data_IF_436726434085
#
_entry.id   IF_436726434085
#
_cell.length_a   1.000
_cell.length_b   1.000
_cell.length_c   1.000
_cell.angle_alpha   90.00
_cell.angle_beta   90.00
_cell.angle_gamma   90.00
#
_symmetry.space_group_name_H-M   'P 1'
#
loop_
_entity.id
_entity.type
_entity.pdbx_description
1 polymer ?
#
# COMPACT_ATOMS: atom_id res chain seq x y z
N UNK A 1 18.93 -55.02 -9.40
CA UNK A 1 19.01 -53.19 -9.80
C UNK A 1 20.30 -52.75 -10.37
N UNK A 2 21.54 -53.76 -10.31
CA UNK A 2 22.29 -53.14 -10.85
C UNK A 2 22.91 -53.09 -12.45
N UNK A 3 22.25 -53.56 -12.95
CA UNK A 3 22.76 -54.64 -15.05
C UNK A 3 22.55 -53.14 -15.61
N UNK A 4 20.87 -51.91 -15.29
CA UNK A 4 21.33 -50.76 -16.04
C UNK A 4 22.13 -49.96 -16.12
N UNK A 5 22.42 -49.87 -14.92
CA UNK A 5 23.64 -48.52 -14.26
C UNK A 5 24.77 -48.90 -15.01
N UNK A 6 25.23 -50.51 -15.01
CA UNK A 6 26.65 -50.54 -15.40
C UNK A 6 26.57 -50.50 -17.26
N UNK A 7 25.22 -50.84 -17.67
CA UNK A 7 25.25 -50.60 -19.32
C UNK A 7 25.40 -49.39 -19.90
N UNK A 8 24.71 -48.65 -18.82
CA UNK A 8 25.00 -46.67 -19.05
C UNK A 8 26.81 -46.57 -19.13
N UNK A 9 27.35 -47.01 -18.04
CA UNK A 9 28.83 -46.61 -18.05
C UNK A 9 29.67 -47.41 -18.66
N UNK A 10 29.24 -48.14 -19.50
CA UNK A 10 29.62 -49.13 -20.46
C UNK A 10 30.11 -48.65 -22.26
N UNK A 11 28.96 -47.62 -22.59
CA UNK A 11 28.42 -46.97 -23.70
C UNK A 11 29.78 -45.60 -23.24
N UNK A 12 29.33 -44.82 -22.24
CA UNK A 12 30.33 -43.85 -21.90
C UNK A 12 31.82 -44.57 -22.34
N UNK A 13 32.68 -45.48 -22.13
CA UNK A 13 33.44 -46.02 -22.61
C UNK A 13 34.36 -46.71 -23.72
N UNK A 14 33.22 -47.00 -24.73
CA UNK A 14 33.58 -47.83 -25.79
C UNK A 14 33.55 -46.90 -26.95
N UNK A 15 33.41 -45.38 -27.29
CA UNK A 15 33.00 -44.45 -28.19
C UNK A 15 33.96 -43.39 -28.34
N UNK A 16 35.36 -43.39 -28.01
CA UNK A 16 35.93 -41.71 -28.72
C UNK A 16 35.79 -41.76 -29.85
N UNK A 17 35.05 -42.03 -30.68
CA UNK A 17 34.96 -41.40 -31.74
C UNK A 17 34.26 -40.04 -31.81
N UNK A 18 34.55 -38.70 -32.30
CA UNK A 18 33.72 -37.68 -32.40
C UNK A 18 31.98 -38.05 -33.09
N UNK A 19 30.96 -38.34 -32.29
CA UNK A 19 30.20 -38.37 -33.12
C UNK A 19 29.33 -37.14 -33.93
N UNK A 20 29.78 -36.98 -34.81
CA UNK A 20 29.57 -35.85 -35.90
C UNK A 20 28.39 -36.33 -36.57
N UNK A 21 27.44 -36.99 -35.94
CA UNK A 21 26.30 -37.59 -36.12
C UNK A 21 25.30 -36.16 -37.26
N UNK A 22 25.28 -35.74 -38.88
CA UNK A 22 24.65 -34.32 -38.89
C UNK A 22 23.62 -34.39 -38.22
N UNK A 23 23.01 -35.37 -38.21
CA UNK A 23 21.70 -35.30 -37.30
C UNK A 23 21.76 -34.37 -36.08
N UNK A 24 22.84 -34.43 -34.92
CA UNK A 24 22.42 -33.56 -33.63
C UNK A 24 23.00 -32.39 -33.99
N UNK A 25 23.67 -31.85 -35.39
CA UNK A 25 23.80 -30.50 -35.46
C UNK A 25 22.69 -30.04 -36.69
N UNK A 26 21.50 -30.38 -37.33
CA UNK A 26 20.78 -30.12 -37.80
C UNK A 26 19.67 -29.70 -36.61
N UNK A 27 19.86 -31.02 -35.85
CA UNK A 27 18.71 -30.70 -34.24
C UNK A 27 19.29 -29.53 -33.80
N UNK A 28 20.54 -29.00 -33.52
CA UNK A 28 20.76 -28.20 -32.77
C UNK A 28 20.77 -26.49 -33.22
N UNK A 29 20.87 -27.12 -34.69
CA UNK A 29 20.80 -25.69 -35.89
C UNK A 29 19.13 -25.11 -36.06
N UNK A 30 18.62 -26.09 -35.75
CA UNK A 30 17.06 -26.20 -35.79
C UNK A 30 16.27 -25.19 -34.51
N UNK A 31 17.00 -25.80 -33.46
CA UNK A 31 16.56 -25.27 -32.37
C UNK A 31 17.31 -23.49 -32.57
N UNK A 32 18.54 -23.28 -32.89
CA UNK A 32 19.09 -21.81 -32.87
C UNK A 32 17.61 -20.52 -33.76
N UNK A 33 17.46 -21.76 -34.69
CA UNK A 33 16.85 -20.95 -36.26
C UNK A 33 14.88 -20.82 -35.35
N UNK A 34 14.94 -21.81 -34.17
CA UNK A 34 13.34 -21.41 -33.72
C UNK A 34 13.68 -20.62 -32.93
N UNK A 35 14.43 -19.44 -32.72
CA UNK A 35 14.05 -18.54 -31.42
C UNK A 35 13.66 -18.59 -30.32
N UNK A 36 13.48 -20.30 -29.89
CA UNK A 36 13.04 -20.94 -28.49
C UNK A 36 13.90 -20.72 -27.45
N UNK A 37 13.37 -19.56 -26.95
CA UNK A 37 13.91 -18.61 -25.55
C UNK A 37 14.69 -19.56 -24.65
N UNK A 38 16.04 -19.20 -24.33
CA UNK A 38 16.83 -20.45 -23.18
C UNK A 38 15.80 -20.22 -22.03
N UNK A 39 15.49 -21.09 -21.32
CA UNK A 39 15.15 -21.41 -20.01
C UNK A 39 15.11 -20.65 -18.64
N UNK A 40 16.68 -19.91 -19.03
CA UNK A 40 16.87 -19.03 -18.18
C UNK A 40 16.23 -17.48 -17.87
N UNK A 41 16.06 -17.10 -19.48
CA UNK A 41 15.03 -16.37 -19.97
C UNK A 41 13.77 -16.15 -19.35
N UNK A 42 12.76 -17.37 -19.00
CA UNK A 42 11.29 -17.57 -19.01
C UNK A 42 11.44 -17.29 -17.70
N UNK A 43 11.55 -17.80 -17.36
CA UNK A 43 11.91 -17.67 -15.17
C UNK A 43 12.92 -16.39 -14.72
N UNK A 44 13.39 -15.59 -15.78
CA UNK A 44 13.16 -13.83 -15.59
C UNK A 44 12.23 -13.10 -15.79
N UNK A 45 11.27 -13.77 -16.59
CA UNK A 45 10.05 -12.99 -17.05
C UNK A 45 8.98 -13.29 -16.13
N UNK A 46 9.00 -14.83 -15.68
CA UNK A 46 7.75 -15.18 -14.38
C UNK A 46 8.09 -14.26 -13.09
N UNK A 47 9.28 -13.86 -12.72
CA UNK A 47 9.34 -13.58 -11.80
C UNK A 47 9.19 -12.02 -11.95
N UNK A 48 9.20 -11.39 -12.86
CA UNK A 48 9.08 -9.96 -12.98
C UNK A 48 7.89 -9.83 -13.22
N UNK A 49 7.03 -11.10 -13.48
CA UNK A 49 5.37 -10.68 -13.81
C UNK A 49 5.04 -10.97 -12.11
N UNK A 50 5.86 -11.76 -11.30
CA UNK A 50 5.14 -12.01 -9.96
C UNK A 50 5.51 -10.77 -9.06
N UNK A 51 6.54 -9.50 -9.63
CA UNK A 51 6.64 -8.52 -8.91
C UNK A 51 5.74 -7.63 -9.31
N UNK A 52 5.44 -7.69 -10.72
CA UNK A 52 4.32 -6.30 -10.88
C UNK A 52 2.86 -6.64 -10.16
N UNK A 53 2.53 -8.35 -10.29
CA UNK A 53 1.39 -8.10 -9.65
C UNK A 53 1.53 -8.31 -8.35
N UNK A 54 2.81 -8.68 -7.54
CA UNK A 54 2.53 -8.04 -5.94
C UNK A 54 2.48 -6.50 -5.61
N UNK A 55 3.19 -5.66 -6.78
CA UNK A 55 3.04 -4.08 -6.74
C UNK A 55 1.72 -3.72 -7.25
N UNK A 56 1.03 -4.10 -7.97
CA UNK A 56 -0.54 -3.98 -8.52
C UNK A 56 -1.23 -4.27 -7.15
N UNK A 57 -1.42 -4.97 -6.31
CA UNK A 57 -1.87 -5.47 -4.91
C UNK A 57 -1.56 -4.23 -4.23
N UNK A 58 -0.35 -4.04 -3.91
CA UNK A 58 0.24 -3.28 -2.84
C UNK A 58 -0.79 -2.03 -3.22
N UNK A 59 -0.47 -1.10 -4.84
CA UNK A 59 -1.36 0.08 -5.03
C UNK A 59 -2.79 -0.17 -5.01
N UNK A 60 -3.03 -0.99 -5.21
CA UNK A 60 -4.56 -1.17 -4.79
C UNK A 60 -4.83 -1.17 -3.56
N UNK A 61 -4.19 -1.47 -2.49
CA UNK A 61 -4.40 -2.17 -1.21
C UNK A 61 -4.06 -0.45 -0.51
N UNK A 62 -3.29 0.20 -1.08
CA UNK A 62 -2.75 2.07 -0.56
C UNK A 62 -4.10 2.35 -0.84
N UNK A 63 -5.15 2.09 -2.27
CA UNK A 63 -5.91 3.28 -2.44
C UNK A 63 -7.08 3.00 -1.76
N UNK A 64 -7.16 2.10 -1.41
CA UNK A 64 -8.64 1.72 -0.75
C UNK A 64 -8.22 1.81 1.08
N UNK A 65 -7.25 2.08 1.63
CA UNK A 65 -6.84 2.66 2.90
C UNK A 65 -6.87 4.20 2.66
N UNK A 66 -6.17 4.60 1.34
CA UNK A 66 -5.81 6.08 1.63
C UNK A 66 -7.99 6.82 1.61
N UNK A 67 -9.09 5.61 1.20
CA UNK A 67 -10.24 5.86 0.46
C UNK A 67 -10.89 6.07 2.04
N UNK A 68 -10.46 4.69 2.85
CA UNK A 68 -10.69 4.90 4.20
C UNK A 68 -10.56 5.99 4.97
N UNK A 69 -9.15 6.40 4.81
CA UNK A 69 -8.86 7.67 5.65
C UNK A 69 -9.66 8.65 5.45
N UNK A 70 -9.62 9.31 4.47
CA UNK A 70 -10.60 10.03 4.08
C UNK A 70 -11.91 9.93 4.35
N UNK A 71 -12.85 8.78 4.21
CA UNK A 71 -13.78 8.53 4.81
C UNK A 71 -14.14 8.98 6.71
N UNK A 72 -13.24 8.72 7.55
CA UNK A 72 -13.38 9.12 8.78
C UNK A 72 -13.08 10.34 9.38
N UNK A 73 -11.75 10.67 8.09
CA UNK A 73 -11.55 12.43 8.48
C UNK A 73 -13.29 13.43 8.24
N UNK A 74 -13.79 12.72 6.66
CA UNK A 74 -14.61 13.45 6.88
C UNK A 74 -15.84 12.87 7.77
N UNK A 75 -15.85 12.52 8.49
CA UNK A 75 -17.34 11.98 9.85
C UNK A 75 -16.82 12.44 10.78
N UNK A 76 -15.55 12.62 11.12
CA UNK A 76 -14.94 13.39 12.11
C UNK A 76 -15.32 14.72 12.43
N UNK A 77 -14.60 15.36 11.01
CA UNK A 77 -15.40 16.87 10.69
C UNK A 77 -16.90 17.45 10.70
N UNK A 78 -17.71 16.16 10.39
CA UNK A 78 -19.49 16.72 10.31
C UNK A 78 -19.55 17.00 11.58
N UNK A 79 -18.95 15.68 12.43
CA UNK A 79 -19.60 15.57 13.91
C UNK A 79 -19.18 17.19 14.52
N UNK A 80 -17.83 17.62 14.53
CA UNK A 80 -17.51 18.09 15.06
C UNK A 80 -18.31 19.61 14.51
N UNK A 81 -18.79 19.51 13.63
CA UNK A 81 -19.06 20.90 12.98
C UNK A 81 -20.50 20.87 13.68
N UNK A 82 -21.43 20.05 13.75
CA UNK A 82 -22.11 19.74 14.46
C UNK A 82 -22.25 20.19 15.84
N UNK A 83 -21.20 19.87 16.79
CA UNK A 83 -21.34 20.44 17.97
C UNK A 83 -20.95 21.85 18.17
N UNK A 84 -20.07 22.02 17.05
CA UNK A 84 -19.49 23.36 17.04
C UNK A 84 -21.04 23.83 17.07
N UNK A 85 -22.19 24.41 16.47
CA UNK A 85 -23.30 25.04 16.20
C UNK A 85 -24.53 24.75 17.24
N UNK A 86 -23.92 23.75 17.83
CA UNK A 86 -25.03 22.98 18.90
C UNK A 86 -24.84 24.29 19.84
N UNK A 87 -23.51 24.18 20.69
CA UNK A 87 -22.69 24.86 21.18
C UNK A 87 -22.76 26.44 20.57
N UNK A 88 -22.58 26.90 19.77
CA UNK A 88 -23.04 28.19 19.55
C UNK A 88 -24.57 28.64 19.92
N UNK A 89 -25.32 27.90 19.35
CA UNK A 89 -26.63 27.93 19.90
C UNK A 89 -27.09 28.33 21.45
N UNK A 90 -26.36 27.08 21.84
CA UNK A 90 -26.67 27.25 23.80
C UNK A 90 -25.98 28.63 24.25
N UNK A 91 -24.59 29.00 23.54
CA UNK A 91 -24.26 30.21 23.81
C UNK A 91 -25.17 31.17 24.20
N UNK A 92 -25.48 31.20 22.81
CA UNK A 92 -26.38 32.58 22.21
C UNK A 92 -27.41 32.47 23.15
N UNK A 93 -28.37 31.74 23.66
CA UNK A 93 -29.42 31.43 24.80
C UNK A 93 -28.68 31.99 25.87
N UNK A 94 -27.47 30.89 26.51
CA UNK A 94 -26.93 31.75 27.78
C UNK A 94 -26.98 33.55 27.98
N UNK A 95 -26.10 34.05 26.77
CA UNK A 95 -26.02 34.78 27.03
C UNK A 95 -27.36 36.20 27.09
N UNK A 96 -28.24 35.37 26.00
CA UNK A 96 -29.89 36.09 26.25
C UNK A 96 -29.92 36.12 27.67
N UNK A 97 -30.18 34.68 28.44
CA UNK A 97 -30.66 34.22 29.97
C UNK A 97 -30.00 35.08 31.12
N UNK A 98 -28.62 35.67 30.51
CA UNK A 98 -28.04 35.95 31.48
C UNK A 98 -28.05 37.77 31.25
N UNK A 99 -28.36 38.65 30.27
CA UNK A 99 -28.81 39.76 30.05
C UNK A 99 -30.48 40.03 30.19
N UNK A 100 -31.28 38.84 30.31
CA UNK A 100 -32.72 39.34 30.84
C UNK A 100 -32.51 38.86 32.26
N UNK A 101 -31.87 38.27 33.19
CA UNK A 101 -31.78 37.97 34.69
C UNK A 101 -31.15 38.85 35.10
N UNK A 102 -30.48 40.25 34.24
CA UNK A 102 -29.91 41.49 34.86
C UNK A 102 -28.40 41.00 35.80
N UNK A 103 -27.89 39.62 35.31
CA UNK A 103 -26.55 39.41 35.63
C UNK A 103 -25.55 39.91 34.97
N UNK A 104 -25.86 40.41 33.38
CA UNK A 104 -25.17 40.90 32.89
C UNK A 104 -23.90 42.32 33.44
N UNK A 105 -22.79 41.96 33.98
CA UNK A 105 -21.55 42.62 33.28
C UNK A 105 -20.89 42.21 32.62
N UNK A 106 -20.58 43.35 31.65
CA UNK A 106 -19.68 43.18 30.36
C UNK A 106 -18.44 42.73 30.41
N UNK A 107 -17.56 42.14 30.05
CA UNK A 107 -16.25 41.15 29.67
C UNK A 107 -15.27 43.12 30.17
N UNK A 108 -15.75 44.21 29.73
CA UNK A 108 -15.06 45.10 30.50
C UNK A 108 -15.05 45.07 32.03
N UNK A 109 -16.61 45.42 32.55
CA UNK A 109 -16.40 45.24 33.85
C UNK A 109 -15.24 44.31 34.50
N UNK A 110 -15.92 43.43 34.34
CA UNK A 110 -14.84 42.29 34.60
C UNK A 110 -13.70 42.43 34.78
N UNK A 111 -13.04 42.96 33.47
CA UNK A 111 -11.68 42.88 33.59
C UNK A 111 -11.13 44.53 34.45
N UNK A 112 -12.07 45.26 34.46
CA UNK A 112 -12.18 46.45 35.73
C UNK A 112 -12.04 46.30 37.06
N UNK A 113 -12.97 44.93 36.81
CA UNK A 113 -12.82 44.76 38.67
C UNK A 113 -11.93 43.87 39.17
N UNK A 114 -10.89 43.16 38.39
CA UNK A 114 -9.58 42.67 38.50
C UNK A 114 -8.85 43.53 38.70
N UNK A 115 -8.11 44.50 37.82
CA UNK A 115 -7.27 45.64 37.70
C UNK A 115 -8.12 46.32 39.35
N UNK A 116 -8.57 46.49 39.95
CA UNK A 116 -8.76 47.13 41.10
C UNK A 116 -9.16 46.29 42.04
N UNK A 117 -8.81 45.35 42.19
CA UNK A 117 -8.78 44.21 42.89
C UNK A 117 -7.51 43.79 43.40
N UNK A 118 -6.74 44.23 42.29
CA UNK A 118 -5.07 43.81 42.03
C UNK A 118 -4.02 45.07 42.52
N UNK A 119 -4.66 46.20 42.35
CA UNK A 119 -4.19 47.43 42.80
C UNK A 119 -4.97 47.79 44.61
N UNK A 120 -5.45 47.15 45.22
CA UNK A 120 -5.58 47.08 46.71
C UNK A 120 -4.51 46.36 47.23
#
# INVERSE_FOLDING_TARGET
MSNAWNQTRQMKRLVMGPMKTPEYNEWWVGRINDNIPEPSHENKLEKRIEQIEEEKMNLRLHADVQKLEAEILRKGKTKAEEDLDSLKTDYKKLRLSMRTAGLGKTSEQWREKIQEEKNK
#
